data_IF_105040379215
#
_entry.id   IF_105040379215
#
_cell.length_a   1.000
_cell.length_b   1.000
_cell.length_c   1.000
_cell.angle_alpha   90.00
_cell.angle_beta   90.00
_cell.angle_gamma   90.00
#
_symmetry.space_group_name_H-M   'P 1'
#
loop_
_entity.id
_entity.type
_entity.pdbx_description
1 polymer ?
#
# COMPACT_ATOMS: atom_id res chain seq x y z
N UNK A 1 1.83 73.25 40.75
CA UNK A 1 2.86 72.73 41.12
C UNK A 1 1.87 71.12 40.84
N UNK A 2 1.92 70.67 39.58
CA UNK A 2 1.11 69.20 39.34
C UNK A 2 2.47 68.32 39.21
N UNK A 3 2.24 67.60 39.99
CA UNK A 3 3.58 66.08 40.04
C UNK A 3 3.23 65.09 38.64
N UNK A 4 4.49 64.92 38.06
CA UNK A 4 3.87 63.70 37.05
C UNK A 4 3.46 62.55 37.49
N UNK A 5 2.35 61.89 37.52
CA UNK A 5 2.56 60.19 37.33
C UNK A 5 3.32 59.61 36.60
N UNK A 6 4.53 58.81 37.55
CA UNK A 6 5.06 57.84 36.27
C UNK A 6 4.67 56.56 36.02
N UNK A 7 4.33 56.42 34.80
CA UNK A 7 3.63 55.14 34.13
C UNK A 7 4.64 54.15 33.89
N UNK A 8 4.48 52.93 35.36
CA UNK A 8 5.38 51.52 35.40
C UNK A 8 5.44 51.41 33.94
N UNK A 9 6.35 50.79 33.24
CA UNK A 9 7.00 49.98 32.17
C UNK A 9 6.10 48.37 32.59
N UNK A 10 5.69 47.29 31.66
CA UNK A 10 5.58 46.40 32.83
C UNK A 10 7.18 45.98 32.11
N UNK A 11 7.49 45.09 33.49
CA UNK A 11 8.58 44.19 33.67
C UNK A 11 7.78 42.95 32.47
N UNK A 12 8.89 42.30 31.62
CA UNK A 12 8.65 41.20 31.00
C UNK A 12 8.49 40.21 31.94
N UNK A 13 7.54 38.77 32.34
CA UNK A 13 7.53 38.04 33.16
C UNK A 13 8.63 37.07 32.95
N UNK A 14 9.36 36.65 33.95
CA UNK A 14 10.60 35.40 33.55
C UNK A 14 10.13 34.40 32.96
N UNK A 15 10.75 34.20 31.49
CA UNK A 15 10.75 33.56 30.60
C UNK A 15 10.93 31.95 31.48
N UNK A 16 10.26 30.85 31.69
CA UNK A 16 10.80 29.71 32.06
C UNK A 16 11.83 29.02 30.80
N UNK A 17 13.12 29.14 30.86
CA UNK A 17 13.93 27.91 30.02
C UNK A 17 14.19 26.48 30.28
N UNK A 18 13.62 25.83 29.39
CA UNK A 18 14.00 24.61 29.65
C UNK A 18 15.08 24.17 28.73
N UNK A 19 15.99 22.81 29.23
CA UNK A 19 16.59 21.67 28.20
C UNK A 19 15.73 21.44 27.30
N UNK A 20 16.15 21.47 25.84
CA UNK A 20 15.76 20.70 24.70
C UNK A 20 14.93 19.37 24.63
N UNK A 21 15.72 18.56 25.95
CA UNK A 21 14.76 17.13 25.82
C UNK A 21 13.56 17.50 27.17
N UNK A 22 13.69 18.07 27.79
CA UNK A 22 12.86 18.11 28.64
C UNK A 22 11.40 18.81 27.96
N UNK A 23 11.43 20.05 27.17
CA UNK A 23 10.95 20.73 26.58
C UNK A 23 9.78 20.47 25.51
N UNK A 24 10.69 19.43 25.10
CA UNK A 24 10.28 18.59 24.05
C UNK A 24 9.02 17.20 24.52
N UNK A 25 9.02 17.18 25.75
CA UNK A 25 8.53 16.42 26.83
C UNK A 25 7.10 16.80 27.25
N UNK A 26 7.62 18.20 27.76
CA UNK A 26 6.59 18.75 28.41
C UNK A 26 5.68 19.52 27.26
N UNK A 27 6.00 20.29 26.28
CA UNK A 27 5.14 20.93 25.18
C UNK A 27 5.54 20.73 24.06
N UNK A 28 5.03 19.60 23.27
CA UNK A 28 5.49 19.27 21.99
C UNK A 28 4.84 20.10 20.85
N UNK A 29 4.15 20.32 20.84
CA UNK A 29 3.47 21.25 19.97
C UNK A 29 4.81 22.83 19.74
N UNK A 30 4.77 23.74 20.89
CA UNK A 30 5.27 25.12 20.62
C UNK A 30 7.23 24.73 20.43
N UNK A 31 7.37 23.23 20.82
CA UNK A 31 8.56 22.67 20.22
C UNK A 31 9.17 22.56 19.46
N UNK A 32 8.45 21.68 18.23
CA UNK A 32 8.09 21.81 16.65
C UNK A 32 8.01 22.53 16.07
N UNK A 33 7.49 23.63 16.24
CA UNK A 33 6.89 25.10 16.19
C UNK A 33 8.17 26.26 16.02
N UNK A 34 8.83 26.01 17.53
CA UNK A 34 9.96 26.60 17.29
C UNK A 34 11.27 26.22 16.62
N UNK A 35 11.36 24.84 16.25
CA UNK A 35 12.12 24.51 15.30
C UNK A 35 11.47 24.84 13.67
N UNK A 36 10.53 25.15 13.44
CA UNK A 36 10.02 25.29 11.94
C UNK A 36 9.44 26.79 11.80
N UNK A 37 9.75 27.72 12.90
CA UNK A 37 9.73 29.18 12.58
C UNK A 37 11.09 29.65 13.61
N UNK A 38 12.39 29.55 13.29
CA UNK A 38 13.43 29.79 13.93
C UNK A 38 13.20 31.72 13.95
N UNK A 39 13.48 32.04 14.86
CA UNK A 39 13.35 33.73 15.49
C UNK A 39 15.20 34.31 14.65
N UNK A 40 15.69 33.76 14.12
CA UNK A 40 16.02 34.27 13.41
C UNK A 40 16.37 33.82 12.02
N UNK A 41 16.29 35.17 10.63
CA UNK A 41 15.98 33.97 9.59
C UNK A 41 17.16 34.06 9.06
N UNK A 42 18.24 33.99 9.22
CA UNK A 42 19.59 32.89 8.60
C UNK A 42 19.49 31.64 8.77
N UNK A 43 18.72 30.78 9.85
CA UNK A 43 18.68 29.46 9.83
C UNK A 43 17.51 28.47 8.92
N UNK A 44 17.52 28.16 7.95
CA UNK A 44 16.12 27.12 7.76
C UNK A 44 15.22 26.97 8.24
N UNK A 45 14.03 27.16 8.52
CA UNK A 45 13.26 25.57 8.85
C UNK A 45 13.36 24.38 8.83
N UNK A 46 13.76 23.62 10.02
CA UNK A 46 14.31 22.16 10.18
C UNK A 46 12.88 21.58 11.30
N UNK A 47 12.82 20.36 11.08
CA UNK A 47 12.34 19.47 11.99
C UNK A 47 13.12 18.99 12.65
N UNK A 48 12.64 18.60 14.31
CA UNK A 48 13.22 17.93 15.15
C UNK A 48 13.97 16.90 14.94
N UNK A 49 14.13 16.13 14.07
CA UNK A 49 14.65 15.30 13.48
C UNK A 49 15.92 15.48 12.83
N UNK A 50 16.25 16.68 12.24
CA UNK A 50 16.53 17.19 11.82
C UNK A 50 16.52 17.75 10.09
N UNK A 51 15.43 17.16 9.27
CA UNK A 51 14.96 16.99 8.04
C UNK A 51 14.27 18.33 7.92
N UNK A 52 14.32 18.97 6.25
CA UNK A 52 13.49 19.99 5.89
C UNK A 52 12.58 19.54 5.92
N UNK A 53 11.00 20.53 5.77
CA UNK A 53 9.54 19.98 5.75
C UNK A 53 9.26 19.41 5.11
N UNK A 54 10.13 19.30 3.72
CA UNK A 54 9.89 18.56 2.27
C UNK A 54 11.02 17.22 1.96
N UNK A 55 11.67 16.69 2.69
CA UNK A 55 12.73 16.06 2.69
C UNK A 55 11.77 14.93 3.21
N UNK A 56 12.02 13.66 2.71
CA UNK A 56 11.15 12.32 3.20
C UNK A 56 12.70 11.67 3.69
N UNK A 57 12.30 10.35 4.56
CA UNK A 57 13.45 9.67 4.90
C UNK A 57 13.52 8.73 3.66
N UNK A 58 15.19 8.43 3.92
CA UNK A 58 15.89 7.28 2.62
C UNK A 58 15.29 5.86 2.82
N UNK A 59 15.11 5.24 1.40
CA UNK A 59 14.54 4.48 1.75
C UNK A 59 15.64 2.96 0.93
N UNK A 60 15.27 2.41 1.75
CA UNK A 60 16.56 1.12 1.22
C UNK A 60 15.70 -0.48 0.89
N UNK A 61 15.81 -0.69 0.12
CA UNK A 61 14.74 -2.14 -0.31
C UNK A 61 15.68 -3.23 -0.46
N UNK A 62 15.61 -4.67 0.17
CA UNK A 62 16.38 -5.98 -0.10
C UNK A 62 15.17 -6.61 -0.67
N UNK A 63 15.59 -6.96 -1.87
CA UNK A 63 14.21 -7.99 -2.07
C UNK A 63 14.56 -9.55 -1.93
N UNK A 64 14.03 -10.24 -2.40
CA UNK A 64 14.45 -11.75 -1.23
C UNK A 64 14.79 -12.37 -0.63
N UNK A 65 14.92 -11.56 0.99
CA UNK A 65 15.41 -11.78 1.95
C UNK A 65 14.43 -12.89 2.48
N UNK A 66 13.61 -13.50 2.44
CA UNK A 66 13.10 -14.88 3.01
C UNK A 66 13.07 -16.02 1.94
N UNK A 67 13.63 -16.98 2.28
CA UNK A 67 14.69 -17.99 1.49
C UNK A 67 12.90 -18.98 1.28
N UNK A 68 12.01 -18.62 2.15
CA UNK A 68 10.78 -19.94 1.85
C UNK A 68 9.57 -19.32 1.54
N UNK A 69 9.82 -18.05 1.48
CA UNK A 69 8.24 -17.29 0.78
C UNK A 69 8.60 -17.40 -1.08
N UNK A 70 7.42 -17.15 -1.62
CA UNK A 70 7.44 -17.11 -3.10
C UNK A 70 8.02 -15.67 -3.40
N UNK A 71 7.58 -14.46 -2.70
CA UNK A 71 8.02 -13.47 -2.80
C UNK A 71 8.40 -12.79 -1.56
N UNK A 72 9.79 -11.94 -1.33
CA UNK A 72 9.66 -11.22 -0.18
C UNK A 72 10.31 -10.25 0.00
N UNK A 73 10.27 -9.31 0.48
CA UNK A 73 11.31 -7.80 0.90
C UNK A 73 11.53 -7.28 2.13
N UNK A 74 12.93 -6.46 2.63
CA UNK A 74 13.23 -5.82 3.81
C UNK A 74 12.86 -4.49 3.01
N UNK A 75 12.61 -3.99 3.99
CA UNK A 75 12.38 -2.29 3.24
C UNK A 75 12.68 -1.35 5.09
N UNK A 76 13.62 -0.37 4.94
CA UNK A 76 13.56 0.42 5.90
C UNK A 76 13.54 1.90 5.58
N UNK A 77 12.97 2.45 5.97
CA UNK A 77 12.92 3.85 5.77
C UNK A 77 13.26 4.50 7.03
N UNK A 78 14.43 5.33 7.27
CA UNK A 78 15.08 6.08 8.09
C UNK A 78 14.99 4.31 9.47
N UNK A 79 14.29 4.69 10.63
CA UNK A 79 14.45 4.09 11.61
C UNK A 79 13.10 2.88 11.83
N UNK A 80 12.20 3.22 10.76
CA UNK A 80 10.68 2.16 10.19
C UNK A 80 11.36 1.02 9.41
N UNK A 81 11.47 -0.61 10.25
CA UNK A 81 12.03 -1.27 9.41
C UNK A 81 10.48 -2.45 9.15
N UNK A 82 10.49 -2.85 7.56
CA UNK A 82 9.26 -3.70 7.62
C UNK A 82 9.59 -4.91 7.23
N UNK A 83 9.11 -5.65 7.32
CA UNK A 83 9.57 -7.22 6.23
C UNK A 83 8.10 -7.73 5.44
N UNK A 84 8.06 -8.17 4.57
CA UNK A 84 7.02 -8.50 3.66
C UNK A 84 7.17 -9.84 3.06
N UNK A 85 6.48 -10.49 3.22
CA UNK A 85 6.37 -12.07 2.40
C UNK A 85 5.19 -12.49 1.94
N UNK A 86 5.56 -12.65 0.85
CA UNK A 86 4.46 -13.52 -0.03
C UNK A 86 4.39 -14.52 0.22
N UNK A 87 3.04 -15.44 0.32
CA UNK A 87 2.74 -16.86 0.40
C UNK A 87 1.38 -17.26 -0.93
N UNK A 88 1.90 -17.97 -1.93
CA UNK A 88 0.89 -18.35 -2.79
C UNK A 88 -0.06 -19.44 -2.54
N UNK A 89 -0.92 -19.60 -2.40
CA UNK A 89 -1.53 -21.05 -1.77
C UNK A 89 -3.05 -21.09 -3.11
N UNK A 90 -2.85 -22.01 -3.33
CA UNK A 90 -4.17 -22.66 -4.45
C UNK A 90 -5.48 -22.85 -3.89
N UNK A 91 -6.31 -22.44 -4.16
CA UNK A 91 -7.93 -22.20 -4.53
C UNK A 91 -8.80 -22.78 -5.38
N UNK A 92 -9.05 -24.55 -4.97
CA UNK A 92 -9.72 -24.87 -6.14
C UNK A 92 -11.10 -24.48 -6.52
N UNK A 93 -11.64 -23.96 -7.17
CA UNK A 93 -12.62 -23.10 -7.68
C UNK A 93 -14.28 -23.84 -7.14
N UNK A 94 -13.95 -25.31 -7.06
CA UNK A 94 -15.14 -26.06 -6.25
C UNK A 94 -15.56 -25.25 -4.44
N UNK A 95 -14.08 -24.63 -3.92
CA UNK A 95 -14.23 -23.40 -2.70
C UNK A 95 -14.49 -22.19 -2.79
N UNK A 96 -14.71 -21.72 -4.21
CA UNK A 96 -15.10 -20.50 -4.47
C UNK A 96 -16.59 -20.33 -4.68
N UNK A 97 -17.44 -19.49 -3.63
CA UNK A 97 -18.71 -19.29 -3.23
C UNK A 97 -19.14 -18.48 -4.45
N UNK A 98 -19.74 -18.74 -4.72
CA UNK A 98 -20.61 -18.05 -6.46
C UNK A 98 -19.52 -17.79 -7.22
N UNK A 99 -18.70 -19.20 -7.95
CA UNK A 99 -17.94 -18.94 -9.22
C UNK A 99 -18.96 -18.34 -10.84
N UNK A 100 -17.87 -17.90 -10.93
CA UNK A 100 -18.72 -17.81 -12.41
C UNK A 100 -17.73 -18.24 -13.12
N UNK A 101 -18.28 -19.99 -13.93
CA UNK A 101 -17.59 -20.06 -15.24
C UNK A 101 -17.11 -19.21 -16.47
N UNK A 102 -16.32 -18.88 -16.33
CA UNK A 102 -15.45 -18.74 -17.91
C UNK A 102 -14.31 -19.47 -18.73
N UNK A 103 -15.18 -20.19 -20.04
CA UNK A 103 -14.71 -20.31 -21.37
C UNK A 103 -13.56 -19.52 -21.72
N UNK A 104 -12.51 -19.86 -22.31
CA UNK A 104 -11.57 -19.27 -22.95
C UNK A 104 -12.54 -18.36 -24.45
N UNK A 105 -13.44 -19.36 -25.00
CA UNK A 105 -14.22 -18.41 -25.90
C UNK A 105 -15.40 -18.05 -25.52
N UNK A 106 -16.23 -16.92 -24.52
CA UNK A 106 -16.78 -15.78 -23.59
C UNK A 106 -16.03 -14.98 -23.69
N UNK A 107 -14.20 -14.93 -23.54
CA UNK A 107 -13.39 -13.73 -23.43
C UNK A 107 -12.82 -13.51 -24.59
N UNK A 108 -13.70 -13.67 -25.63
CA UNK A 108 -13.33 -13.10 -26.84
C UNK A 108 -14.85 -12.90 -27.98
N UNK A 109 -15.62 -13.35 -27.13
CA UNK A 109 -17.10 -12.53 -27.54
C UNK A 109 -17.67 -11.66 -27.10
N UNK A 110 -17.08 -11.16 -25.60
CA UNK A 110 -18.20 -10.18 -24.78
C UNK A 110 -18.00 -8.81 -25.45
N UNK A 111 -16.74 -8.74 -25.88
CA UNK A 111 -17.00 -7.10 -27.03
C UNK A 111 -17.97 -6.67 -27.35
N UNK A 112 -19.07 -7.22 -27.59
CA UNK A 112 -20.23 -6.88 -28.77
C UNK A 112 -21.46 -6.79 -27.79
N UNK A 113 -21.97 -7.57 -26.73
CA UNK A 113 -23.16 -8.02 -26.49
C UNK A 113 -23.10 -7.26 -25.15
N UNK A 114 -22.43 -7.22 -24.14
CA UNK A 114 -22.51 -6.51 -23.02
C UNK A 114 -23.44 -5.36 -22.79
N UNK A 115 -23.59 -4.69 -23.39
CA UNK A 115 -24.34 -3.28 -23.59
C UNK A 115 -25.81 -3.19 -23.36
N UNK A 116 -26.87 -4.42 -23.59
CA UNK A 116 -27.91 -4.10 -23.58
C UNK A 116 -28.73 -4.87 -22.87
N UNK A 117 -28.28 -5.21 -21.29
CA UNK A 117 -29.18 -5.69 -20.39
C UNK A 117 -29.10 -5.24 -18.93
N UNK A 118 -28.72 -3.38 -19.09
CA UNK A 118 -28.56 -3.18 -17.97
C UNK A 118 -29.89 -1.70 -18.10
N UNK A 119 -30.63 -2.23 -18.24
CA UNK A 119 -32.16 -1.34 -17.86
C UNK A 119 -32.87 -1.86 -16.57
N UNK A 120 -32.18 -1.33 -15.46
CA UNK A 120 -33.57 -1.66 -14.59
C UNK A 120 -32.58 -2.29 -12.95
N UNK A 121 -31.76 -1.18 -12.44
CA UNK A 121 -31.48 -1.56 -11.00
C UNK A 121 -30.68 -0.82 -10.48
N UNK A 122 -31.51 1.13 -10.30
CA UNK A 122 -30.24 2.14 -9.76
C UNK A 122 -29.78 1.77 -8.58
N UNK A 123 -28.27 1.60 -8.46
CA UNK A 123 -27.45 1.94 -7.40
C UNK A 123 -26.32 2.04 -7.88
N UNK A 124 -25.64 3.17 -6.94
CA UNK A 124 -24.64 3.89 -7.39
C UNK A 124 -23.25 2.96 -7.01
N UNK A 125 -22.73 2.53 -8.04
CA UNK A 125 -20.96 2.16 -8.01
C UNK A 125 -20.82 2.63 -9.38
N UNK A 126 -20.11 3.52 -10.09
CA UNK A 126 -19.35 4.19 -11.31
C UNK A 126 -17.75 3.06 -11.17
N UNK A 127 -17.27 2.36 -12.25
CA UNK A 127 -16.23 2.55 -12.54
C UNK A 127 -15.82 0.99 -13.40
N UNK A 128 -16.16 1.09 -14.79
CA UNK A 128 -15.41 0.85 -15.84
C UNK A 128 -14.52 -0.29 -15.85
N UNK A 129 -14.95 -1.50 -16.76
CA UNK A 129 -14.13 -2.00 -18.10
C UNK A 129 -12.77 -3.17 -16.77
N UNK A 130 -12.83 -4.32 -16.82
CA UNK A 130 -11.69 -4.57 -16.35
C UNK A 130 -12.23 -6.10 -15.89
N UNK A 131 -12.20 -7.17 -16.82
CA UNK A 131 -12.99 -8.55 -16.50
C UNK A 131 -12.29 -8.77 -15.15
N UNK A 132 -11.02 -8.92 -15.23
CA UNK A 132 -10.15 -9.62 -14.35
C UNK A 132 -10.18 -8.64 -12.84
N UNK A 133 -10.61 -7.44 -13.05
CA UNK A 133 -10.03 -6.73 -11.41
C UNK A 133 -11.35 -6.59 -10.52
N UNK A 134 -12.64 -6.72 -11.04
CA UNK A 134 -13.13 -7.79 -10.18
C UNK A 134 -12.95 -9.07 -9.11
N UNK A 135 -12.99 -9.43 -10.62
CA UNK A 135 -12.67 -10.79 -9.79
C UNK A 135 -11.76 -11.67 -8.94
N UNK A 136 -11.15 -10.40 -8.74
CA UNK A 136 -9.42 -10.38 -7.99
C UNK A 136 -10.46 -10.36 -5.79
N UNK A 137 -11.32 -9.09 -6.40
CA UNK A 137 -11.82 -8.51 -4.93
C UNK A 137 -13.15 -9.97 -4.88
N UNK A 138 -13.60 -9.94 -5.85
CA UNK A 138 -14.98 -11.22 -6.01
C UNK A 138 -14.49 -12.36 -4.75
N UNK A 139 -13.35 -12.94 -5.26
CA UNK A 139 -12.63 -13.83 -4.87
C UNK A 139 -11.55 -14.02 -3.53
N UNK A 140 -11.29 -12.82 -3.19
CA UNK A 140 -10.48 -12.37 -2.16
C UNK A 140 -9.18 -12.91 -2.71
N UNK A 141 -8.56 -13.18 -3.47
CA UNK A 141 -7.52 -13.56 -4.06
C UNK A 141 -6.03 -13.04 -3.57
N UNK A 142 -6.07 -11.90 -3.20
CA UNK A 142 -5.43 -11.20 -2.56
C UNK A 142 -5.40 -10.85 -0.89
N UNK A 143 -4.70 -11.26 -0.16
CA UNK A 143 -4.88 -11.34 1.38
C UNK A 143 -4.00 -10.77 2.36
N UNK A 144 -3.71 -9.24 2.49
CA UNK A 144 -2.79 -8.85 3.24
C UNK A 144 -3.10 -8.77 4.87
N UNK A 145 -1.74 -8.81 5.28
CA UNK A 145 -2.22 -9.40 7.04
C UNK A 145 -0.74 -8.57 7.29
N UNK A 146 -1.48 -7.76 8.41
CA UNK A 146 -0.40 -6.90 9.14
C UNK A 146 0.01 -7.53 10.36
N UNK A 147 1.27 -7.23 10.85
CA UNK A 147 1.54 -7.78 12.25
C UNK A 147 2.69 -6.48 12.76
N UNK A 148 2.12 -6.09 13.25
CA UNK A 148 3.20 -5.08 14.75
C UNK A 148 3.61 -5.96 15.83
N UNK A 149 4.88 -6.10 15.31
CA UNK A 149 5.90 -7.17 16.55
C UNK A 149 5.44 -6.70 17.83
N UNK A 150 5.73 -7.08 18.58
CA UNK A 150 6.31 -7.07 20.07
C UNK A 150 7.18 -6.16 19.67
N UNK A 151 7.85 -5.12 20.61
CA UNK A 151 8.69 -4.07 20.91
C UNK A 151 8.74 -3.15 19.61
N UNK A 152 8.25 -3.09 18.75
CA UNK A 152 8.31 -2.47 17.18
C UNK A 152 8.31 -0.90 17.49
N UNK A 153 7.18 -0.60 19.06
CA UNK A 153 6.86 0.23 19.67
C UNK A 153 6.99 0.18 20.81
N UNK A 154 6.81 1.20 21.53
CA UNK A 154 6.89 1.42 23.27
C UNK A 154 5.53 0.46 23.57
N UNK A 155 3.98 0.86 22.77
CA UNK A 155 2.50 0.86 22.92
C UNK A 155 1.99 -0.58 22.72
N UNK A 156 3.27 -1.30 21.63
CA UNK A 156 2.73 -3.40 21.66
C UNK A 156 3.33 -3.79 22.20
N UNK A 157 2.24 -4.21 22.66
CA UNK A 157 2.39 -5.50 24.34
C UNK A 157 2.37 -6.62 23.90
N UNK A 158 3.15 -7.45 24.05
CA UNK A 158 2.89 -9.31 23.90
C UNK A 158 1.14 -9.61 24.51
N UNK A 159 0.69 -10.69 23.41
CA UNK A 159 -0.33 -11.38 23.64
C UNK A 159 -1.88 -10.23 23.53
N UNK A 160 -1.85 -8.83 23.22
CA UNK A 160 -2.65 -8.10 22.67
C UNK A 160 -3.38 -8.52 21.39
N UNK A 161 -4.70 -8.56 21.26
CA UNK A 161 -5.68 -8.90 19.92
C UNK A 161 -4.60 -7.56 18.88
N UNK A 162 -5.11 -7.65 17.25
CA UNK A 162 -5.09 -6.75 16.69
C UNK A 162 -5.21 -5.59 16.42
N UNK A 163 -4.54 -4.29 17.21
CA UNK A 163 -4.76 -3.15 17.22
C UNK A 163 -4.98 -2.10 16.69
N UNK A 164 -6.53 -1.49 16.73
CA UNK A 164 -6.96 -0.60 15.69
C UNK A 164 -6.12 0.02 14.59
N UNK A 165 -4.63 0.19 14.65
CA UNK A 165 -3.85 0.81 13.71
C UNK A 165 -3.24 -0.52 12.78
N UNK A 166 -3.25 -1.52 13.16
CA UNK A 166 -3.11 -2.93 12.08
C UNK A 166 -4.30 -3.54 11.32
N UNK A 167 -5.49 -3.05 11.67
CA UNK A 167 -6.63 -3.34 11.27
C UNK A 167 -7.00 -2.15 10.20
N UNK A 168 -6.81 -1.02 10.13
CA UNK A 168 -6.58 0.25 9.35
C UNK A 168 -6.27 -0.10 8.21
N UNK A 169 -4.36 -0.02 8.93
CA UNK A 169 -3.65 -0.40 7.67
C UNK A 169 -3.83 -1.58 6.97
N UNK A 170 -4.05 -2.68 7.21
CA UNK A 170 -4.45 -3.95 6.55
C UNK A 170 -5.92 -3.44 5.51
N UNK A 171 -6.84 -2.97 5.80
CA UNK A 171 -7.55 -2.51 5.15
C UNK A 171 -7.29 -1.61 4.16
N UNK A 172 -6.68 -0.63 4.35
CA UNK A 172 -6.11 0.50 3.66
C UNK A 172 -4.97 0.09 2.52
N UNK A 173 -4.32 -1.24 3.05
CA UNK A 173 -3.53 -1.98 1.99
C UNK A 173 -4.39 -2.86 0.82
N UNK A 174 -5.05 -3.62 1.67
CA UNK A 174 -6.27 -3.96 0.66
C UNK A 174 -7.04 -3.58 -0.45
N UNK A 175 -7.57 -2.09 -0.05
CA UNK A 175 -8.72 -1.33 -0.47
C UNK A 175 -7.24 -1.10 -1.77
N UNK A 176 -5.91 -0.87 -1.60
CA UNK A 176 -5.24 -0.10 -2.61
C UNK A 176 -4.49 -1.00 -3.32
N UNK A 177 -4.24 -2.13 -2.91
CA UNK A 177 -3.80 -3.75 -4.19
C UNK A 177 -5.15 -4.17 -4.91
N UNK A 178 -6.54 -3.31 -4.40
CA UNK A 178 -8.09 -3.94 -6.02
C UNK A 178 -7.87 -2.06 -6.29
N UNK A 179 -7.39 -1.22 -5.53
CA UNK A 179 -6.97 0.33 -6.72
C UNK A 179 -6.11 0.08 -7.47
N UNK A 180 -5.23 -0.30 -7.09
CA UNK A 180 -3.83 -0.22 -8.09
C UNK A 180 -4.23 -0.90 -9.49
N UNK A 181 -4.29 -2.15 -9.18
CA UNK A 181 -4.69 -3.27 -10.19
C UNK A 181 -3.73 -4.00 -10.60
N UNK A 182 -2.33 -3.51 -9.62
CA UNK A 182 -0.71 -4.25 -9.75
C UNK A 182 -0.93 -5.42 -10.18
N UNK A 183 -1.99 -6.55 -9.91
CA UNK A 183 -1.75 -8.24 -10.60
C UNK A 183 -2.94 -8.14 -10.92
N UNK A 184 -3.13 -9.49 -11.86
CA UNK A 184 -4.37 -9.65 -12.83
C UNK A 184 -4.59 -10.56 -12.36
N UNK A 185 -6.06 -11.14 -12.49
CA UNK A 185 -6.65 -12.04 -12.16
C UNK A 185 -6.24 -13.44 -13.23
N UNK A 186 -5.78 -12.76 -14.25
CA UNK A 186 -5.52 -13.75 -15.42
C UNK A 186 -4.11 -14.52 -14.79
N UNK A 187 -3.13 -13.65 -14.35
CA UNK A 187 -1.78 -14.41 -13.61
C UNK A 187 -2.12 -15.32 -13.12
N UNK A 188 -2.85 -15.10 -12.18
CA UNK A 188 -3.12 -16.30 -11.42
C UNK A 188 -4.25 -17.73 -11.73
N UNK A 189 -4.61 -17.36 -12.88
CA UNK A 189 -5.62 -18.50 -12.99
C UNK A 189 -4.84 -19.75 -13.38
N UNK A 190 -5.44 -21.01 -12.80
CA UNK A 190 -4.84 -22.51 -13.36
C UNK A 190 -5.80 -23.18 -14.42
N UNK A 191 -5.43 -22.80 -15.30
CA UNK A 191 -5.97 -23.60 -16.84
C UNK A 191 -6.17 -25.16 -16.57
N UNK A 192 -7.16 -26.22 -16.64
CA UNK A 192 -7.08 -27.11 -17.35
C UNK A 192 -7.10 -27.21 -18.96
N UNK A 193 -5.86 -27.77 -19.44
CA UNK A 193 -6.03 -28.17 -20.87
C UNK A 193 -5.95 -30.00 -20.98
N UNK A 194 -7.29 -29.81 -21.65
CA UNK A 194 -7.61 -31.70 -22.15
C UNK A 194 -6.75 -31.84 -23.22
N UNK A 195 -5.97 -32.49 -22.92
CA UNK A 195 -4.57 -33.33 -23.83
C UNK A 195 -3.20 -33.16 -23.76
N UNK A 196 -2.67 -32.52 -22.70
CA UNK A 196 -1.73 -32.58 -21.91
C UNK A 196 -1.97 -33.71 -20.97
N UNK A 197 -1.36 -35.11 -22.06
CA UNK A 197 -1.09 -36.08 -21.32
C UNK A 197 0.12 -36.04 -20.63
N UNK A 198 0.25 -36.57 -19.27
CA UNK A 198 0.81 -36.24 -18.15
C UNK A 198 2.39 -36.37 -18.95
N UNK A 199 3.76 -35.97 -18.29
CA UNK A 199 5.24 -35.84 -18.94
C UNK A 199 4.84 -37.15 -19.24
N UNK A 200 5.29 -37.48 -20.80
CA UNK A 200 6.23 -38.79 -21.11
C UNK A 200 7.44 -38.96 -20.50
N UNK A 201 7.33 -39.98 -19.60
CA UNK A 201 8.28 -40.55 -19.25
C UNK A 201 9.25 -40.61 -20.98
N UNK A 202 10.14 -40.09 -20.67
CA UNK A 202 11.00 -40.89 -22.03
C UNK A 202 11.73 -42.53 -22.09
N UNK A 203 10.66 -43.31 -22.62
CA UNK A 203 11.21 -44.40 -23.50
C UNK A 203 10.13 -45.59 -22.42
N UNK A 204 8.95 -45.77 -23.39
CA UNK A 204 8.34 -46.94 -23.98
C UNK A 204 7.51 -46.96 -24.97
N UNK A 205 8.18 -47.94 -25.77
CA UNK A 205 7.38 -47.62 -27.38
C UNK A 205 6.53 -48.49 -26.53
N UNK A 206 5.11 -48.07 -27.28
CA UNK A 206 3.64 -49.04 -27.18
C UNK A 206 3.12 -48.40 -28.30
N UNK A 207 2.80 -50.05 -29.29
CA UNK A 207 2.00 -49.91 -30.68
C UNK A 207 0.90 -49.54 -30.74
N UNK A 208 0.94 -48.70 -31.90
CA UNK A 208 -0.42 -48.31 -32.50
C UNK A 208 -1.88 -49.25 -32.31
N UNK A 209 -2.27 -49.28 -31.65
CA UNK A 209 -4.06 -50.24 -31.54
C UNK A 209 -4.87 -49.14 -32.23
N UNK A 210 -5.95 -49.22 -32.98
CA UNK A 210 -6.80 -48.32 -33.46
C UNK A 210 -8.04 -48.68 -32.40
N UNK A 211 -8.32 -47.06 -32.04
CA UNK A 211 -9.42 -47.30 -30.98
C UNK A 211 -10.68 -46.47 -31.69
N UNK A 212 -11.60 -46.99 -31.76
CA UNK A 212 -12.68 -46.65 -32.09
C UNK A 212 -13.48 -44.96 -31.65
N UNK A 213 -13.67 -43.96 -32.28
CA UNK A 213 -14.24 -42.85 -32.05
C UNK A 213 -15.71 -42.74 -31.25
N UNK A 214 -15.52 -43.09 -30.17
CA UNK A 214 -16.64 -42.91 -29.03
C UNK A 214 -15.83 -41.38 -28.50
N UNK A 215 -17.34 -40.88 -28.40
CA UNK A 215 -17.47 -39.44 -28.30
C UNK A 215 -16.99 -39.05 -26.89
N UNK A 216 -15.83 -38.75 -26.77
CA UNK A 216 -15.24 -37.60 -26.13
C UNK A 216 -15.87 -36.05 -26.78
N UNK A 217 -16.64 -36.00 -25.54
CA UNK A 217 -16.86 -34.23 -25.52
C UNK A 217 -15.55 -33.87 -25.26
N UNK A 218 -15.48 -33.05 -26.25
CA UNK A 218 -14.25 -32.25 -25.83
C UNK A 218 -14.12 -31.12 -25.04
N UNK A 219 -13.94 -31.75 -23.92
CA UNK A 219 -13.71 -31.37 -22.38
C UNK A 219 -13.55 -29.51 -23.01
N UNK A 220 -14.21 -28.64 -22.66
CA UNK A 220 -13.52 -27.31 -22.78
C UNK A 220 -12.17 -26.83 -21.68
N UNK A 221 -11.86 -25.92 -22.23
CA UNK A 221 -10.49 -25.76 -21.34
C UNK A 221 -11.22 -25.02 -20.13
N UNK A 222 -11.22 -24.90 -18.72
CA UNK A 222 -11.48 -24.67 -18.27
C UNK A 222 -10.55 -24.04 -16.91
N UNK A 223 -10.87 -22.62 -16.50
CA UNK A 223 -10.60 -23.10 -14.51
C UNK A 223 -10.55 -24.01 -14.10
N UNK A 224 -9.77 -24.19 -13.13
CA UNK A 224 -10.03 -25.47 -12.08
C UNK A 224 -9.27 -24.57 -10.96
N UNK A 225 -8.53 -23.48 -11.05
CA UNK A 225 -7.92 -23.16 -9.36
C UNK A 225 -7.62 -22.08 -9.76
N UNK A 226 -7.38 -21.35 -8.56
CA UNK A 226 -6.73 -19.73 -8.69
C UNK A 226 -5.35 -19.12 -7.41
N UNK A 227 -4.88 -19.06 -7.77
CA UNK A 227 -3.48 -18.72 -6.77
C UNK A 227 -4.08 -17.40 -5.93
N UNK A 228 -4.14 -17.53 -4.85
CA UNK A 228 -4.38 -16.69 -3.49
C UNK A 228 -3.16 -16.59 -3.03
N UNK A 229 -2.72 -15.17 -3.19
CA UNK A 229 -1.66 -14.94 -2.66
C UNK A 229 -2.12 -13.85 -0.81
N UNK A 230 -1.14 -14.84 0.09
CA UNK A 230 -1.27 -13.79 1.20
C UNK A 230 -0.27 -13.08 1.66
N UNK A 231 -0.30 -11.66 1.70
CA UNK A 231 0.89 -10.67 1.62
C UNK A 231 0.86 -10.41 3.31
N UNK A 232 2.21 -11.39 3.85
CA UNK A 232 2.07 -10.80 5.06
C UNK A 232 3.21 -9.72 5.65
N UNK A 233 2.91 -8.73 6.05
CA UNK A 233 3.67 -7.74 6.86
C UNK A 233 3.83 -7.72 8.08
N UNK A 234 5.54 -7.79 8.47
CA UNK A 234 6.20 -7.59 9.69
C UNK A 234 7.02 -6.57 9.83
N UNK A 235 6.50 -5.47 10.90
CA UNK A 235 6.69 -4.35 11.37
C UNK A 235 7.81 -4.90 12.34
N UNK A 236 8.95 -4.51 12.20
CA UNK A 236 10.12 -4.60 13.04
C UNK A 236 10.46 -3.57 13.77
N UNK A 237 10.63 -2.40 13.48
CA UNK A 237 10.48 -1.04 14.17
C UNK A 237 9.18 -0.33 13.43
N UNK A 238 8.79 0.54 14.16
CA UNK A 238 7.84 1.44 14.32
C UNK A 238 8.50 3.00 14.29
N UNK A 239 8.27 4.23 13.63
CA UNK A 239 8.62 5.11 13.46
C UNK A 239 7.78 6.21 12.83
N UNK A 240 6.76 5.86 12.68
CA UNK A 240 5.88 6.48 12.26
C UNK A 240 5.50 6.40 11.10
N UNK A 241 4.66 7.13 10.16
CA UNK A 241 3.91 7.17 8.57
C UNK A 241 3.53 5.70 8.34
N UNK A 242 3.30 4.31 9.17
CA UNK A 242 3.70 3.24 8.56
C UNK A 242 3.16 2.77 7.28
N UNK A 243 1.93 3.24 6.75
CA UNK A 243 1.53 3.07 5.50
C UNK A 243 2.71 3.40 4.53
N UNK A 244 3.47 4.05 3.97
CA UNK A 244 4.17 4.72 3.34
C UNK A 244 5.47 2.91 3.26
N UNK A 245 5.83 3.04 4.25
CA UNK A 245 6.44 2.05 4.35
C UNK A 245 6.41 0.61 4.02
N UNK A 246 5.04 0.06 4.65
CA UNK A 246 4.29 -1.06 4.51
C UNK A 246 3.90 -0.88 2.88
N UNK A 247 3.62 0.29 2.04
CA UNK A 247 3.18 -0.41 0.72
C UNK A 247 4.44 -0.48 0.29
N UNK A 248 5.45 0.43 0.47
CA UNK A 248 7.14 -0.05 -0.47
C UNK A 248 7.32 -1.45 -0.38
N UNK A 249 6.85 -1.83 0.68
CA UNK A 249 7.26 -3.65 1.26
C UNK A 249 6.41 -4.56 0.30
N UNK A 250 5.11 -4.07 0.06
CA UNK A 250 4.23 -4.80 -0.91
C UNK A 250 4.94 -5.05 -1.89
N UNK A 251 4.50 -3.58 -2.11
CA UNK A 251 5.11 -4.03 -4.01
C UNK A 251 6.02 -4.23 -4.41
N UNK A 252 7.09 -4.07 -3.20
CA UNK A 252 8.57 -5.10 -3.58
C UNK A 252 8.28 -6.23 -3.57
N UNK A 253 8.13 -7.12 -2.56
CA UNK A 253 7.74 -8.18 -2.37
C UNK A 253 6.94 -9.09 -3.79
N UNK A 254 6.34 -8.29 -4.01
CA UNK A 254 5.07 -8.98 -5.15
C UNK A 254 5.69 -8.64 -6.39
N UNK A 255 6.68 -7.68 -6.59
CA UNK A 255 7.84 -7.66 -7.57
C UNK A 255 8.75 -9.15 -7.63
N UNK A 256 8.88 -9.23 -6.21
CA UNK A 256 9.73 -10.17 -6.43
C UNK A 256 8.86 -11.82 -6.43
N UNK A 257 7.88 -11.79 -6.59
CA UNK A 257 7.08 -12.72 -6.27
C UNK A 257 7.14 -14.51 -7.59
N UNK A 258 7.48 -15.23 -7.03
CA UNK A 258 8.15 -16.36 -8.24
C UNK A 258 6.87 -17.69 -7.61
N UNK A 259 6.07 -17.87 -8.34
CA UNK A 259 4.91 -19.21 -8.01
C UNK A 259 5.18 -20.27 -9.06
N UNK A 260 5.28 -21.03 -8.22
CA UNK A 260 5.35 -22.68 -9.09
C UNK A 260 4.05 -22.62 -9.93
N UNK A 261 4.98 -22.94 -10.92
CA UNK A 261 3.53 -23.67 -12.41
C UNK A 261 3.21 -24.72 -11.91
N UNK A 262 1.73 -24.03 -11.69
CA UNK A 262 0.62 -25.67 -11.41
C UNK A 262 0.01 -26.04 -12.25
N UNK A 263 -0.37 -27.24 -12.82
CA UNK A 263 -1.29 -27.95 -13.43
C UNK A 263 -1.81 -28.92 -12.72
N UNK A 264 -3.34 -28.98 -13.67
CA UNK A 264 -4.34 -30.02 -13.12
C UNK A 264 -3.57 -31.28 -13.65
N UNK A 265 -3.89 -32.21 -12.51
CA UNK A 265 -3.33 -33.15 -12.81
C UNK A 265 -4.99 -34.71 -12.64
N UNK A 266 -5.22 -34.81 -14.15
CA UNK A 266 -6.43 -35.73 -14.33
C UNK A 266 -6.92 -36.38 -13.18
N UNK A 267 -5.56 -37.40 -13.23
CA UNK A 267 -5.40 -38.86 -12.30
C UNK A 267 -5.57 -38.48 -10.69
N UNK A 268 -5.40 -37.78 -10.44
CA UNK A 268 -5.16 -37.18 -9.03
C UNK A 268 -6.20 -36.45 -8.09
N UNK A 269 -7.14 -35.82 -9.54
CA UNK A 269 -8.13 -34.60 -9.48
C UNK A 269 -8.23 -33.86 -8.50
N UNK A 270 -6.40 -33.13 -8.44
CA UNK A 270 -6.00 -32.34 -7.86
C UNK A 270 -4.72 -31.45 -8.59
N UNK A 271 -4.74 -30.22 -8.64
CA UNK A 271 -3.83 -29.37 -8.74
C UNK A 271 -2.31 -29.56 -8.61
N UNK A 272 -1.07 -29.86 -9.39
CA UNK A 272 0.03 -30.55 -8.78
C UNK A 272 0.72 -29.45 -9.46
N UNK A 273 1.81 -28.84 -8.40
CA UNK A 273 3.26 -27.58 -8.69
C UNK A 273 3.91 -28.33 -9.02
N UNK A 274 5.14 -27.56 -9.86
CA UNK A 274 5.94 -27.95 -10.53
C UNK A 274 7.50 -27.68 -9.14
N UNK A 275 8.50 -28.67 -8.86
CA UNK A 275 9.04 -28.38 -7.81
C UNK A 275 10.07 -27.08 -8.83
N UNK A 276 10.51 -27.34 -10.04
CA UNK A 276 11.93 -26.83 -10.46
C UNK A 276 11.08 -25.57 -11.62
N UNK A 277 10.15 -25.50 -12.54
CA UNK A 277 9.59 -24.62 -13.21
C UNK A 277 9.21 -23.52 -11.97
N UNK A 278 9.66 -22.21 -11.93
CA UNK A 278 8.81 -21.10 -11.28
C UNK A 278 8.50 -19.92 -12.15
N UNK A 279 7.43 -19.44 -12.42
CA UNK A 279 6.99 -17.92 -13.14
C UNK A 279 6.98 -17.17 -12.04
N UNK A 280 7.72 -15.76 -12.77
CA UNK A 280 7.74 -14.62 -11.74
C UNK A 280 6.06 -13.79 -12.10
N UNK A 281 5.73 -13.32 -11.19
CA UNK A 281 4.18 -12.77 -11.44
C UNK A 281 4.62 -11.30 -12.07
N UNK A 282 3.57 -10.80 -13.23
CA UNK A 282 3.80 -9.69 -13.82
C UNK A 282 2.84 -8.37 -13.03
N UNK A 283 3.75 -7.89 -12.50
CA UNK A 283 3.73 -6.05 -11.56
C UNK A 283 3.58 -5.29 -12.50
N UNK A 284 2.27 -4.83 -12.64
CA UNK A 284 2.12 -3.76 -13.51
C UNK A 284 2.87 -2.30 -12.94
N UNK A 285 3.12 -0.88 -13.24
CA UNK A 285 3.33 -0.19 -12.79
C UNK A 285 4.18 -0.22 -11.38
N UNK A 286 4.41 0.92 -10.53
CA UNK A 286 5.22 1.43 -9.48
C UNK A 286 4.34 2.47 -8.51
N UNK A 287 2.81 1.98 -8.31
CA UNK A 287 2.58 2.59 -6.97
C UNK A 287 3.46 3.21 -5.82
N UNK A 288 3.87 4.50 -5.72
CA UNK A 288 4.68 4.49 -4.63
C UNK A 288 3.61 5.60 -3.75
N UNK A 289 2.92 5.52 -2.64
CA UNK A 289 2.99 6.11 -1.22
C UNK A 289 3.23 6.70 -0.72
N UNK A 290 2.81 8.55 -0.82
CA UNK A 290 3.55 9.72 0.04
C UNK A 290 2.86 10.19 0.54
N UNK A 291 2.78 9.97 1.68
CA UNK A 291 1.78 10.53 2.78
C UNK A 291 2.55 12.44 3.58
N UNK A 292 1.55 12.96 3.98
CA UNK A 292 2.14 14.73 4.37
C UNK A 292 1.26 14.63 5.29
N UNK A 293 1.83 15.17 6.46
CA UNK A 293 1.13 15.51 7.58
C UNK A 293 0.86 17.22 7.64
N UNK A 294 0.28 17.93 7.92
CA UNK A 294 -0.20 19.77 7.97
C UNK A 294 -0.12 19.45 9.43
N UNK A 295 0.67 20.81 9.81
CA UNK A 295 1.30 20.78 11.21
C UNK A 295 0.45 22.40 11.12
N UNK A 296 -0.01 23.20 12.26
CA UNK A 296 -0.60 24.41 12.24
C UNK A 296 0.19 25.23 13.38
N UNK A 297 -0.23 26.38 13.33
CA UNK A 297 0.82 27.38 14.51
C UNK A 297 0.17 27.06 15.24
N UNK A 298 -1.41 27.08 15.09
CA UNK A 298 -2.50 26.85 16.86
C UNK A 298 -2.97 26.05 16.88
N UNK A 299 -2.44 24.83 17.70
CA UNK A 299 -3.22 23.71 18.29
C UNK A 299 -4.47 23.93 18.59
N UNK A 300 -5.26 24.49 19.05
CA UNK A 300 -6.94 25.05 19.16
C UNK A 300 -7.14 26.49 18.02
N UNK A 301 -7.75 25.88 17.24
CA UNK A 301 -8.73 27.05 16.68
C UNK A 301 -9.86 27.22 17.60
N UNK A 302 -9.16 28.23 18.82
CA UNK A 302 -10.33 28.82 19.76
C UNK A 302 -10.87 29.66 18.93
N UNK A 303 -12.54 29.47 18.98
CA UNK A 303 -13.90 29.99 18.17
C UNK A 303 -13.37 31.76 18.16
N UNK A 304 -12.42 32.32 18.37
CA UNK A 304 -12.46 33.78 18.26
C UNK A 304 -13.01 34.17 16.51
N UNK A 305 -13.85 34.49 16.37
CA UNK A 305 -14.32 35.63 15.33
C UNK A 305 -13.24 36.24 14.88
N UNK A 306 -12.48 35.74 14.15
CA UNK A 306 -11.06 36.69 13.23
C UNK A 306 -9.98 36.09 12.12
N UNK A 307 -11.31 35.84 10.53
CA UNK A 307 -10.33 35.69 9.67
C UNK A 307 -8.72 35.79 9.74
N UNK A 308 -7.77 34.97 10.50
CA UNK A 308 -6.46 35.39 9.97
C UNK A 308 -5.91 33.60 9.38
N UNK A 309 -5.54 33.43 8.36
CA UNK A 309 -4.71 32.03 8.08
C UNK A 309 -3.67 31.77 9.17
N UNK A 310 -4.12 30.89 10.21
CA UNK A 310 -2.79 30.09 10.59
C UNK A 310 -1.97 29.92 9.86
N UNK A 311 -0.22 29.85 9.71
CA UNK A 311 0.54 29.59 9.60
C UNK A 311 0.66 28.21 9.44
N UNK A 312 0.73 27.32 8.29
CA UNK A 312 1.12 26.07 8.13
C UNK A 312 2.12 25.15 7.63
N UNK A 313 2.53 24.50 8.29
CA UNK A 313 3.43 23.44 7.13
C UNK A 313 3.08 22.12 7.05
N UNK A 314 3.55 21.72 5.20
CA UNK A 314 3.76 20.61 5.09
C UNK A 314 4.61 20.09 5.66
N UNK A 315 4.82 18.68 6.23
CA UNK A 315 5.81 17.66 6.98
C UNK A 315 5.55 16.47 5.70
N UNK A 316 6.78 16.52 5.06
CA UNK A 316 6.82 14.84 4.03
C UNK A 316 6.91 14.00 4.81
N UNK A 317 6.74 12.40 5.21
CA UNK A 317 6.49 11.74 5.75
C UNK A 317 7.34 11.78 7.38
N UNK A 318 5.95 12.33 8.18
CA UNK A 318 6.14 12.85 9.27
C UNK A 318 6.38 11.06 10.65
N UNK A 319 6.91 11.50 11.44
CA UNK A 319 7.40 10.57 11.85
C UNK A 319 6.44 10.28 12.99
N UNK A 320 6.67 9.49 14.45
CA UNK A 320 5.90 9.60 15.44
C UNK A 320 5.18 9.97 15.81
N UNK A 321 6.26 11.35 16.76
CA UNK A 321 6.19 12.43 17.37
C UNK A 321 4.74 13.64 16.67
N UNK A 322 5.23 13.83 15.20
CA UNK A 322 4.68 14.78 14.39
C UNK A 322 3.20 14.51 13.98
N UNK A 323 3.11 13.10 14.09
CA UNK A 323 1.62 12.30 13.43
C UNK A 323 0.76 12.71 14.79
N UNK A 324 1.38 12.68 16.19
CA UNK A 324 0.45 12.89 17.44
C UNK A 324 0.13 14.12 17.21
N UNK A 325 0.84 15.04 16.56
CA UNK A 325 0.50 16.76 16.95
C UNK A 325 -0.22 17.11 15.69
N UNK A 326 -0.42 16.52 14.48
CA UNK A 326 -0.79 16.95 13.17
C UNK A 326 -2.03 16.29 13.45
N UNK A 327 -3.54 16.85 13.21
CA UNK A 327 -4.42 16.29 12.82
C UNK A 327 -4.81 16.14 11.78
N UNK A 328 -4.43 16.52 10.33
CA UNK A 328 -4.61 16.83 9.09
C UNK A 328 -3.72 16.08 8.49
N UNK A 329 -3.58 14.90 7.47
CA UNK A 329 -2.39 13.99 7.07
C UNK A 329 -3.59 13.47 5.40
N UNK A 330 -2.33 13.42 4.49
CA UNK A 330 -2.83 13.52 3.25
C UNK A 330 -1.46 12.58 2.88
N UNK A 331 -2.55 11.30 2.12
CA UNK A 331 -1.75 10.38 1.46
C UNK A 331 -2.08 10.36 -0.05
N UNK A 332 -1.11 10.46 -0.88
CA UNK A 332 -1.42 9.84 -2.09
C UNK A 332 -0.50 8.87 -2.49
N UNK A 333 -1.56 8.24 -3.21
CA UNK A 333 -0.56 7.02 -4.51
C UNK A 333 0.10 7.38 -5.90
N UNK A 334 1.43 7.63 -6.15
CA UNK A 334 1.80 8.26 -7.90
C UNK A 334 2.00 7.05 -8.11
N UNK A 335 1.79 6.77 -9.52
CA UNK A 335 2.13 6.03 -10.66
C UNK A 335 2.96 7.07 -11.87
N UNK A 336 3.86 6.91 -12.15
CA UNK A 336 4.86 7.49 -13.58
C UNK A 336 5.38 6.17 -14.50
N UNK A 337 5.13 5.28 -14.21
CA UNK A 337 5.46 4.35 -15.05
C UNK A 337 5.68 4.28 -16.45
N UNK A 338 4.40 5.02 -16.62
CA UNK A 338 4.14 4.96 -18.29
C UNK A 338 4.54 6.53 -18.82
N UNK A 339 5.67 7.29 -18.13
CA UNK A 339 5.88 8.80 -18.74
C UNK A 339 5.43 9.68 -17.67
N UNK A 340 3.85 9.56 -17.61
CA UNK A 340 2.48 10.30 -17.39
C UNK A 340 2.52 9.91 -15.82
N UNK A 341 2.49 11.31 -14.67
CA UNK A 341 1.68 11.06 -13.43
C UNK A 341 -0.03 10.61 -13.86
N UNK A 342 0.25 9.61 -13.10
CA UNK A 342 -0.94 9.25 -12.86
C UNK A 342 -1.01 8.83 -11.16
N UNK A 343 -2.62 9.39 -10.53
CA UNK A 343 -2.87 9.21 -9.68
C UNK A 343 -3.53 8.19 -8.55
N UNK A 344 -3.30 6.82 -8.51
CA UNK A 344 -4.04 5.96 -8.47
C UNK A 344 -5.49 6.06 -7.38
N UNK A 345 -4.94 7.02 -5.90
CA UNK A 345 -5.44 6.98 -4.69
C UNK A 345 -5.41 8.45 -3.83
N UNK A 346 -6.19 9.37 -3.41
CA UNK A 346 -5.92 10.34 -3.00
C UNK A 346 -6.64 10.29 -1.50
N UNK A 347 -6.41 10.25 -0.53
CA UNK A 347 -7.01 9.96 1.01
C UNK A 347 -6.57 11.23 2.03
N UNK A 348 -7.51 12.23 1.98
CA UNK A 348 -7.49 13.56 3.33
C UNK A 348 -8.29 12.88 4.36
N UNK A 349 -7.10 12.82 5.56
CA UNK A 349 -8.01 12.53 6.74
C UNK A 349 -7.44 13.91 8.14
N UNK A 350 -8.63 14.45 7.81
CA UNK A 350 -8.77 15.46 9.08
C UNK A 350 -8.94 16.87 8.16
N UNK A 351 -8.62 17.83 9.13
CA UNK A 351 -8.67 19.13 8.88
C UNK A 351 -9.43 19.86 7.88
N UNK A 352 -8.92 21.37 7.59
CA UNK A 352 -9.39 22.62 6.69
C UNK A 352 -8.68 22.95 5.77
N UNK A 353 -6.86 22.40 6.05
CA UNK A 353 -6.43 23.99 5.70
C UNK A 353 -5.75 23.73 3.91
N UNK A 354 -6.01 22.05 3.80
CA UNK A 354 -5.23 21.48 1.99
C UNK A 354 -6.81 22.13 0.97
N UNK A 355 -6.55 23.12 0.59
CA UNK A 355 -6.66 23.45 -0.28
C UNK A 355 -6.52 22.20 -2.05
N UNK A 356 -7.54 22.54 -2.94
CA UNK A 356 -6.89 22.38 -4.33
C UNK A 356 -5.10 22.63 -4.59
N UNK A 357 -5.38 23.87 -4.49
CA UNK A 357 -3.52 24.63 -5.12
C UNK A 357 -2.80 23.49 -4.08
N UNK A 358 -2.97 23.47 -2.58
CA UNK A 358 -1.43 22.55 -1.86
C UNK A 358 -1.53 21.12 -2.69
N UNK A 359 -2.85 20.85 -2.89
CA UNK A 359 -2.82 19.65 -3.32
C UNK A 359 -2.36 18.84 -4.76
N UNK A 360 -2.08 19.75 -5.64
CA UNK A 360 -1.88 19.79 -6.52
C UNK A 360 -0.27 20.22 -6.45
N UNK A 361 0.27 21.55 -5.54
CA UNK A 361 1.47 21.24 -5.02
C UNK A 361 2.41 19.82 -4.71
N UNK A 362 1.13 19.13 -4.20
CA UNK A 362 1.83 18.20 -3.28
C UNK A 362 2.34 16.97 -4.67
N UNK A 363 1.34 16.87 -5.54
CA UNK A 363 1.40 16.04 -6.86
C UNK A 363 2.86 15.99 -7.54
N UNK A 364 3.26 17.27 -7.44
CA UNK A 364 5.09 17.54 -8.28
C UNK A 364 5.66 16.85 -6.97
N UNK A 365 5.60 17.11 -5.56
CA UNK A 365 6.37 16.81 -4.62
C UNK A 365 6.51 15.37 -4.07
N UNK A 366 5.79 14.54 -4.78
CA UNK A 366 4.98 12.97 -5.22
C UNK A 366 5.71 12.44 -6.16
N UNK A 367 6.06 13.02 -7.19
CA UNK A 367 6.38 12.56 -8.38
C UNK A 367 7.69 12.51 -8.15
N UNK A 368 8.47 13.43 -7.29
CA UNK A 368 10.09 13.77 -6.83
C UNK A 368 10.52 12.47 -6.44
N UNK A 369 9.72 12.35 -4.98
CA UNK A 369 9.28 11.23 -3.87
C UNK A 369 9.80 9.81 -4.78
N UNK A 370 8.93 9.37 -5.62
CA UNK A 370 8.53 8.22 -6.48
C UNK A 370 9.83 8.26 -7.71
N UNK A 371 10.40 8.96 -8.25
CA UNK A 371 11.65 8.60 -8.71
C UNK A 371 12.81 8.25 -7.80
N UNK A 372 12.32 8.60 -6.40
CA UNK A 372 13.62 8.46 -5.67
C UNK A 372 13.77 6.99 -5.28
N UNK A 373 12.19 6.48 -4.78
CA UNK A 373 11.98 4.75 -4.28
C UNK A 373 12.24 4.03 -5.50
N UNK A 374 11.53 4.85 -6.53
CA UNK A 374 12.01 3.65 -8.06
C UNK A 374 13.88 3.86 -7.99
N UNK A 375 14.35 4.20 -7.57
CA UNK A 375 16.38 4.83 -7.83
C UNK A 375 16.48 3.23 -6.89
N UNK A 376 15.49 3.33 -5.57
CA UNK A 376 15.91 2.41 -4.69
C UNK A 376 15.06 0.59 -4.80
N UNK A 377 14.63 0.78 -5.75
CA UNK A 377 13.50 -0.35 -6.30
C UNK A 377 14.42 -1.26 -7.05
N UNK A 378 14.79 -2.73 -6.47
CA UNK A 378 15.50 -3.67 -7.86
C UNK A 378 15.06 -4.19 -8.69
#
# INVERSE_FOLDING_TARGET
MTTPTSTSTPTPAPTLSFPRPVFAKLSPHPYLLRSLAPSSPDRPPVRTNGRAPHEARAVHVNASSLSHAHGSALVRAGDSTVICGVRGELLPVERIPLFRPRNRKTLHGDDEDDAAQQEGGRGITGSGTGTGRGELRDYDLLVPNVELATGSAPQFLPGVPPTALAQTLASRVYSLLHATGLVRAEDLRVWYRPGEKGGRRAGEDVEMGEAEEEDKEKEEERVVAYWVLYIDLLFVSFDGNPFDVAWAAVVAALRDTRLPVARWDPDREMVVCSRTERRKLDVRGLPVACSAAVFMEKEHREAAAGAGEGRHWILLDPDRLEESLCQEVITMVVDCSDGETRIKSIEKLGGTVLGRELIRGFAGVAERRWKTVRDAMP
#
